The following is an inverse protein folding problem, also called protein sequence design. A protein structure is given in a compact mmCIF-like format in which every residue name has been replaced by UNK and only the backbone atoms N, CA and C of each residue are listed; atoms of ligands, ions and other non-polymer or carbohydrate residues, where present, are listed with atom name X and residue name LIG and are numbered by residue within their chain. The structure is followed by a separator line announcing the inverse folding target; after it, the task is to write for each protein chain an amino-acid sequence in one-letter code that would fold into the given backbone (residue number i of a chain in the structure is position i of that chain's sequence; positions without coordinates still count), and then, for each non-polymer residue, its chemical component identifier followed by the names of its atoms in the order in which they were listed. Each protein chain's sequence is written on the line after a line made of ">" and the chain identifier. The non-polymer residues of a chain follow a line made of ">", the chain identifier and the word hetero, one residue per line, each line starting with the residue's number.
data_IF_462185995324
#
_entry.id   IF_462185995324
#
_cell.length_a   1.000
_cell.length_b   1.000
_cell.length_c   1.000
_cell.angle_alpha   90.00
_cell.angle_beta   90.00
_cell.angle_gamma   90.00
#
_symmetry.space_group_name_H-M   'P 1'
#
loop_
_entity.id
_entity.type
_entity.pdbx_description
1 polymer ?
#
# COMPACT_ATOMS: atom_id res chain seq x y z
N UNK A 1 -27.15 22.03 56.40
CA UNK A 1 -25.68 21.10 56.73
C UNK A 1 -25.00 21.69 55.33
N UNK A 2 -24.46 22.34 54.64
CA UNK A 2 -23.96 22.57 53.45
C UNK A 2 -22.65 21.97 53.37
N UNK A 3 -22.28 20.90 52.17
CA UNK A 3 -21.05 20.69 52.01
C UNK A 3 -19.99 21.38 51.33
N UNK A 4 -18.99 22.20 51.99
CA UNK A 4 -18.07 22.40 51.55
C UNK A 4 -17.05 22.08 50.91
N UNK A 5 -17.13 21.99 49.07
CA UNK A 5 -16.30 21.53 48.50
C UNK A 5 -15.07 22.40 48.67
N UNK A 6 -14.21 22.07 49.43
CA UNK A 6 -12.39 22.06 49.33
C UNK A 6 -11.78 21.93 47.79
N UNK A 7 -11.60 23.14 47.43
CA UNK A 7 -11.06 23.24 46.09
C UNK A 7 -9.41 22.40 46.45
N UNK A 8 -9.04 21.20 45.92
CA UNK A 8 -8.02 20.68 45.75
C UNK A 8 -6.90 21.05 44.67
N UNK A 9 -6.48 22.15 44.87
CA UNK A 9 -5.85 23.23 44.25
C UNK A 9 -4.88 24.29 44.97
N UNK A 10 -4.19 23.04 46.25
CA UNK A 10 -3.16 24.18 47.28
C UNK A 10 -2.09 24.49 46.92
N UNK A 11 -1.81 25.83 47.70
CA UNK A 11 -0.49 26.29 47.49
C UNK A 11 0.78 24.83 47.26
N UNK A 12 0.79 23.62 47.73
CA UNK A 12 1.34 22.76 47.94
C UNK A 12 1.71 21.69 46.75
N UNK A 13 0.90 22.03 45.91
CA UNK A 13 0.83 21.38 44.39
C UNK A 13 1.60 22.54 43.24
N UNK A 14 1.53 23.79 43.80
CA UNK A 14 2.29 24.70 42.82
C UNK A 14 3.31 24.84 43.34
N UNK A 15 3.61 24.61 44.89
CA UNK A 15 4.85 24.76 45.02
C UNK A 15 6.02 23.38 44.71
N UNK A 16 5.28 22.10 44.59
CA UNK A 16 5.87 20.93 43.94
C UNK A 16 6.05 21.65 42.42
N UNK A 17 5.74 21.85 41.77
CA UNK A 17 5.83 21.97 40.65
C UNK A 17 6.81 23.36 40.63
N UNK A 18 6.90 23.96 40.81
CA UNK A 18 7.45 25.36 40.90
C UNK A 18 9.46 24.64 41.15
N UNK A 19 9.18 23.33 42.40
CA UNK A 19 10.45 22.93 42.78
C UNK A 19 10.97 22.00 41.20
N UNK A 20 10.24 21.50 40.78
CA UNK A 20 10.22 19.99 39.70
C UNK A 20 10.88 21.33 38.52
N UNK A 21 10.15 22.31 38.26
CA UNK A 21 11.01 23.08 36.71
C UNK A 21 12.59 23.31 37.32
N UNK A 22 12.40 24.08 39.03
CA UNK A 22 13.94 24.64 38.85
C UNK A 22 14.85 23.71 39.11
N UNK A 23 14.55 22.05 39.36
CA UNK A 23 15.55 21.26 39.57
C UNK A 23 15.57 20.69 37.92
N UNK A 24 14.55 20.91 36.94
CA UNK A 24 15.03 20.79 35.37
C UNK A 24 15.76 21.91 34.67
N UNK A 25 15.47 22.50 35.31
CA UNK A 25 16.21 24.00 34.47
C UNK A 25 17.60 23.86 35.07
N UNK A 26 18.22 23.95 36.60
CA UNK A 26 19.50 23.57 37.27
C UNK A 26 20.52 22.24 36.39
N UNK A 27 19.25 20.90 35.95
CA UNK A 27 19.90 19.66 35.20
C UNK A 27 20.79 20.16 34.00
N UNK A 28 19.77 21.08 33.16
CA UNK A 28 20.10 21.41 31.81
C UNK A 28 21.53 22.42 31.88
N UNK A 29 21.01 23.73 32.72
CA UNK A 29 22.41 24.59 32.49
C UNK A 29 23.62 23.86 33.58
N UNK A 30 23.72 22.75 34.46
CA UNK A 30 24.97 22.34 34.90
C UNK A 30 25.76 21.26 33.29
N UNK A 31 24.79 21.18 32.46
CA UNK A 31 25.48 20.03 31.35
C UNK A 31 26.25 21.29 30.31
N UNK A 32 26.02 22.59 30.30
CA UNK A 32 26.41 23.88 29.42
C UNK A 32 27.88 24.28 30.17
N UNK A 33 28.70 24.32 28.84
CA UNK A 33 29.97 25.07 29.34
C UNK A 33 29.70 26.89 29.89
N UNK A 34 30.78 27.45 30.49
CA UNK A 34 30.33 28.60 30.74
C UNK A 34 29.96 29.92 30.18
N UNK A 35 29.99 30.04 29.42
CA UNK A 35 29.89 30.43 27.88
C UNK A 35 28.24 30.62 27.80
N UNK A 36 27.64 29.27 27.10
CA UNK A 36 25.96 28.96 27.07
C UNK A 36 25.64 29.46 28.47
N UNK A 37 26.26 28.63 29.67
CA UNK A 37 25.57 28.87 30.63
C UNK A 37 25.19 30.36 31.15
N UNK A 38 26.08 31.49 31.06
CA UNK A 38 26.09 32.81 31.20
C UNK A 38 24.59 32.82 29.94
N UNK A 39 24.41 32.54 28.85
CA UNK A 39 23.68 33.02 27.81
C UNK A 39 21.98 33.13 28.23
N UNK A 40 22.20 31.60 29.14
CA UNK A 40 20.93 30.12 29.17
C UNK A 40 20.35 30.47 30.62
N UNK A 41 21.04 30.57 31.75
CA UNK A 41 20.56 31.20 32.65
C UNK A 41 19.72 31.97 33.20
N UNK A 42 19.79 33.39 32.49
CA UNK A 42 18.55 34.01 32.50
C UNK A 42 17.08 33.68 31.79
N UNK A 43 17.09 32.32 31.04
CA UNK A 43 15.77 31.80 30.95
C UNK A 43 14.86 31.19 32.09
N UNK A 44 13.91 31.86 32.60
CA UNK A 44 13.50 31.19 33.79
C UNK A 44 12.55 29.83 33.07
N UNK A 45 11.85 29.68 32.18
CA UNK A 45 11.47 28.58 31.81
C UNK A 45 12.36 27.05 30.96
N UNK A 46 12.36 25.93 31.79
CA UNK A 46 12.50 24.64 31.46
C UNK A 46 12.32 24.36 29.64
N UNK A 47 11.02 24.34 29.56
CA UNK A 47 10.76 24.64 28.35
C UNK A 47 11.26 25.29 27.22
N UNK A 48 11.09 26.49 27.13
CA UNK A 48 11.85 27.45 26.59
C UNK A 48 13.50 27.24 26.69
N UNK A 49 14.15 26.85 27.29
CA UNK A 49 15.40 26.94 27.52
C UNK A 49 15.83 25.11 26.68
N UNK A 50 15.44 24.16 27.01
CA UNK A 50 15.49 23.07 25.83
C UNK A 50 15.06 23.45 24.38
N UNK A 51 13.82 24.31 24.15
CA UNK A 51 13.39 24.21 22.88
C UNK A 51 14.77 25.48 22.52
N UNK A 52 15.43 26.74 22.88
CA UNK A 52 16.00 27.46 22.32
C UNK A 52 17.38 27.01 21.98
N UNK A 53 17.77 26.01 23.11
CA UNK A 53 19.01 24.92 23.21
C UNK A 53 18.93 24.12 21.83
N UNK A 54 17.50 23.03 21.45
CA UNK A 54 18.27 22.61 20.34
C UNK A 54 17.54 22.99 18.72
N UNK A 55 16.80 24.58 19.43
CA UNK A 55 16.77 25.02 17.84
C UNK A 55 18.11 25.37 17.39
N UNK A 56 19.16 26.23 18.48
CA UNK A 56 20.36 26.53 18.07
C UNK A 56 21.81 25.69 18.10
N UNK A 57 21.44 24.39 18.63
CA UNK A 57 22.53 23.51 18.58
C UNK A 57 22.34 22.04 18.36
N UNK A 58 21.10 21.36 18.27
CA UNK A 58 20.55 20.69 17.17
C UNK A 58 21.15 20.96 15.32
N UNK A 59 22.44 20.58 15.43
CA UNK A 59 22.59 19.79 13.93
C UNK A 59 21.50 19.45 13.40
N UNK A 60 20.46 19.60 12.61
CA UNK A 60 19.84 19.29 11.75
C UNK A 60 21.45 18.60 10.46
N UNK A 61 21.63 17.20 10.72
CA UNK A 61 22.46 16.51 10.34
C UNK A 61 22.16 16.79 8.64
N UNK A 62 22.62 17.65 8.40
CA UNK A 62 22.16 17.86 6.36
C UNK A 62 22.93 16.62 5.69
N UNK A 63 24.28 15.69 6.36
CA UNK A 63 24.38 14.41 5.79
C UNK A 63 23.66 13.44 6.18
N UNK A 64 22.48 13.26 6.85
CA UNK A 64 21.95 12.31 7.41
C UNK A 64 20.58 12.52 6.37
N UNK A 65 19.86 13.60 6.28
CA UNK A 65 19.07 13.99 5.24
C UNK A 65 19.32 13.52 3.98
N UNK A 66 20.74 13.72 3.63
CA UNK A 66 20.98 13.73 1.95
C UNK A 66 21.59 12.17 1.89
N UNK A 67 21.78 11.31 3.47
CA UNK A 67 22.27 10.04 3.00
C UNK A 67 21.28 9.06 2.80
N UNK A 68 19.63 9.29 3.42
CA UNK A 68 18.41 8.76 3.49
C UNK A 68 18.39 9.13 2.16
N UNK A 69 17.99 10.09 1.52
CA UNK A 69 17.45 10.49 0.57
C UNK A 69 18.53 10.15 -0.87
N UNK A 70 19.91 9.71 -0.55
CA UNK A 70 20.40 8.78 -1.28
C UNK A 70 20.53 7.81 -1.77
N UNK A 71 20.24 6.83 -0.48
CA UNK A 71 19.86 5.12 -0.21
C UNK A 71 18.35 5.32 -0.89
N UNK A 72 16.95 5.84 -0.94
CA UNK A 72 16.09 5.95 -1.86
C UNK A 72 16.23 5.87 -3.56
N UNK A 73 16.95 7.10 -3.58
CA UNK A 73 17.39 7.11 -5.42
C UNK A 73 17.95 6.00 -6.02
N UNK A 74 19.10 5.73 -4.64
CA UNK A 74 20.23 4.36 -5.30
C UNK A 74 19.68 3.30 -5.17
N UNK A 75 18.35 3.30 -4.20
CA UNK A 75 18.21 1.58 -4.38
C UNK A 75 17.30 1.07 -5.68
N UNK A 76 17.83 -0.18 -5.95
CA UNK A 76 17.31 -0.71 -7.43
C UNK A 76 17.20 -1.73 -6.70
N UNK A 77 16.32 -2.71 -7.16
CA UNK A 77 15.72 -4.23 -7.42
C UNK A 77 16.43 -5.00 -7.90
N UNK A 78 16.93 -6.07 -7.89
CA UNK A 78 17.62 -7.39 -8.71
C UNK A 78 16.50 -8.50 -9.20
N UNK A 79 16.89 -8.82 -10.30
CA UNK A 79 15.87 -10.21 -10.53
C UNK A 79 16.39 -11.47 -9.72
N UNK A 80 17.26 -11.17 -9.48
CA UNK A 80 18.50 -12.83 -7.95
C UNK A 80 17.50 -13.09 -6.57
N UNK A 81 16.42 -11.90 -6.74
CA UNK A 81 15.70 -11.79 -5.17
C UNK A 81 14.27 -11.98 -5.43
N UNK A 82 13.56 -12.32 -4.57
CA UNK A 82 12.04 -11.74 -4.87
C UNK A 82 11.53 -10.38 -4.86
N UNK A 83 10.53 -9.66 -5.44
CA UNK A 83 10.41 -8.70 -5.57
C UNK A 83 9.77 -8.38 -3.91
N UNK A 84 9.15 -9.38 -3.56
CA UNK A 84 8.22 -9.02 -1.90
C UNK A 84 9.43 -8.89 -1.05
N UNK A 85 10.71 -9.53 -0.95
CA UNK A 85 11.65 -9.16 -0.24
C UNK A 85 12.39 -8.00 0.06
N UNK A 86 12.17 -7.34 -1.61
CA UNK A 86 12.95 -6.19 -1.85
C UNK A 86 12.05 -4.99 -1.64
N UNK A 87 10.53 -5.10 -1.99
CA UNK A 87 9.24 -4.61 -1.54
C UNK A 87 9.49 -4.01 -0.22
N UNK A 88 9.50 -5.48 0.82
CA UNK A 88 10.03 -4.64 2.17
C UNK A 88 11.17 -3.96 2.45
N UNK A 89 12.40 -4.18 1.47
CA UNK A 89 13.92 -3.62 1.96
C UNK A 89 13.56 -2.10 1.61
N UNK A 90 12.78 -1.72 0.71
CA UNK A 90 12.37 -0.55 0.35
C UNK A 90 11.45 0.29 1.11
N UNK A 91 10.41 -0.18 1.41
CA UNK A 91 9.14 0.71 2.89
C UNK A 91 10.00 0.89 3.68
N UNK A 92 11.29 0.28 4.33
CA UNK A 92 11.76 1.19 5.22
C UNK A 92 12.36 2.32 4.87
N UNK A 93 13.22 2.77 3.48
CA UNK A 93 13.77 3.98 3.32
C UNK A 93 12.89 5.07 3.48
N UNK A 94 11.34 5.20 2.96
CA UNK A 94 10.29 5.98 3.19
C UNK A 94 10.28 6.15 4.59
N UNK A 95 10.02 5.34 5.79
CA UNK A 95 10.02 5.48 6.91
C UNK A 95 11.12 6.25 7.41
N UNK A 96 12.62 5.77 6.89
CA UNK A 96 13.73 6.50 7.16
C UNK A 96 13.83 7.88 7.01
N UNK A 97 13.34 8.90 6.32
CA UNK A 97 12.65 9.82 5.63
C UNK A 97 11.82 10.46 6.27
N UNK A 98 11.11 9.94 6.92
CA UNK A 98 9.98 10.39 7.35
C UNK A 98 11.01 10.28 9.02
N UNK A 99 11.53 9.80 9.47
CA UNK A 99 12.17 9.75 10.47
C UNK A 99 13.28 11.55 10.59
N UNK A 100 13.67 11.27 9.99
CA UNK A 100 14.32 12.82 9.32
C UNK A 100 13.65 13.89 9.23
N UNK A 101 12.42 13.94 9.20
CA UNK A 101 11.40 14.99 9.16
C UNK A 101 11.21 15.61 7.98
N UNK A 102 11.59 14.82 6.86
CA UNK A 102 11.28 14.56 5.42
C UNK A 102 9.82 14.20 5.12
N UNK A 103 9.23 14.72 4.34
CA UNK A 103 7.78 14.22 3.39
C UNK A 103 7.90 14.18 2.01
N UNK A 104 7.60 12.72 1.97
CA UNK A 104 7.43 11.91 0.66
C UNK A 104 6.04 11.48 0.80
N UNK A 105 5.18 12.21 -0.78
CA UNK A 105 3.96 11.71 -1.02
C UNK A 105 3.94 10.27 -1.10
N UNK A 106 2.89 9.89 -0.81
CA UNK A 106 2.57 8.30 -1.41
C UNK A 106 2.42 8.22 -3.10
N UNK A 107 1.90 9.07 -4.04
CA UNK A 107 2.01 9.18 -5.31
C UNK A 107 3.22 8.76 -5.76
N UNK A 108 4.24 9.41 -4.92
CA UNK A 108 5.80 9.51 -5.58
C UNK A 108 6.41 8.27 -5.51
N UNK A 109 5.99 7.86 -3.93
CA UNK A 109 6.45 6.78 -3.40
C UNK A 109 5.95 5.57 -4.31
N UNK A 110 4.59 4.81 -5.10
CA UNK A 110 4.06 4.66 -6.10
C UNK A 110 4.96 4.29 -6.85
N UNK A 111 4.65 5.66 -7.79
CA UNK A 111 5.54 5.97 -8.85
C UNK A 111 6.87 5.46 -9.21
N UNK A 112 7.89 5.86 -8.21
CA UNK A 112 9.43 5.47 -7.66
C UNK A 112 9.17 3.24 -7.42
N UNK A 113 8.56 3.07 -6.60
CA UNK A 113 8.50 1.66 -6.47
C UNK A 113 8.37 0.85 -7.74
N UNK A 114 7.36 1.18 -8.80
CA UNK A 114 7.28 0.73 -10.28
C UNK A 114 8.25 0.99 -10.71
N UNK A 115 9.37 2.46 -10.93
CA UNK A 115 10.26 2.61 -11.15
C UNK A 115 11.61 1.30 -11.10
N UNK A 116 11.47 0.95 -9.98
CA UNK A 116 12.46 0.39 -9.13
C UNK A 116 12.62 -1.32 -9.27
N UNK A 117 11.06 -2.06 -9.88
CA UNK A 117 10.75 -3.07 -10.35
C UNK A 117 12.15 -3.18 -11.52
N UNK A 118 12.66 -4.46 -11.06
CA UNK A 118 13.71 -5.11 -11.65
C UNK A 118 13.29 -5.59 -13.35
N UNK A 119 14.63 -6.02 -14.22
CA UNK A 119 13.88 -5.87 -15.76
C UNK A 119 13.31 -6.98 -16.27
N UNK A 120 13.31 -8.07 -15.46
CA UNK A 120 12.23 -9.01 -16.20
C UNK A 120 10.55 -8.45 -15.49
N UNK A 121 10.24 -7.20 -15.18
CA UNK A 121 9.33 -7.52 -14.58
C UNK A 121 8.31 -6.05 -15.57
N UNK A 122 9.60 -5.92 -16.78
CA UNK A 122 9.09 -4.75 -17.77
C UNK A 122 7.91 -4.68 -18.16
N UNK A 123 6.92 -5.76 -18.65
CA UNK A 123 6.01 -5.53 -19.14
C UNK A 123 4.68 -5.29 -17.85
N UNK A 124 5.08 -6.00 -16.69
CA UNK A 124 3.72 -5.64 -15.93
C UNK A 124 4.58 -3.70 -15.30
N UNK A 125 5.60 -3.40 -14.97
CA UNK A 125 5.66 -2.31 -14.99
C UNK A 125 5.01 -1.04 -16.22
N UNK A 126 4.95 -2.01 -17.44
CA UNK A 126 4.53 -0.72 -18.33
C UNK A 126 2.99 -1.04 -18.18
N UNK A 127 2.44 -2.36 -18.17
CA UNK A 127 0.91 -2.12 -17.40
C UNK A 127 0.68 -1.34 -16.29
N UNK A 128 1.45 -0.72 -14.98
CA UNK A 128 1.12 -0.26 -14.43
C UNK A 128 1.23 1.25 -14.59
N UNK A 129 2.42 1.72 -15.41
CA UNK A 129 2.68 2.82 -16.18
C UNK A 129 0.91 3.46 -17.20
N UNK A 130 0.17 2.63 -17.56
CA UNK A 130 -0.32 3.12 -18.21
C UNK A 130 -2.19 2.65 -17.90
N UNK A 131 -1.91 2.65 -16.55
CA UNK A 131 -3.07 2.37 -15.58
C UNK A 131 -3.59 3.83 -15.34
N UNK A 132 -5.33 4.31 -16.00
CA UNK A 132 -5.41 5.79 -15.42
C UNK A 132 -6.22 6.05 -14.34
N UNK A 133 -6.28 4.98 -13.42
CA UNK A 133 -6.87 5.24 -11.95
C UNK A 133 -5.45 5.21 -10.94
N UNK A 134 -5.53 6.08 -10.28
CA UNK A 134 -4.72 6.15 -9.30
C UNK A 134 -4.53 4.88 -8.28
N UNK A 135 -3.19 4.52 -8.07
CA UNK A 135 -2.91 3.32 -7.14
C UNK A 135 -1.97 3.49 -5.77
N UNK A 136 -2.85 3.12 -5.12
CA UNK A 136 -2.19 3.82 -3.85
C UNK A 136 -1.09 2.38 -2.96
N UNK A 137 -0.37 3.05 -2.64
CA UNK A 137 0.69 1.89 -2.34
C UNK A 137 0.50 -0.06 -1.56
N UNK A 138 -0.79 0.52 -0.81
CA UNK A 138 -1.12 -1.18 -0.42
C UNK A 138 -1.67 -1.91 -1.36
N UNK A 139 -2.31 -1.08 -2.49
CA UNK A 139 -2.84 -1.82 -3.66
C UNK A 139 -1.85 -1.86 -4.83
N UNK A 140 -0.94 -1.83 -4.59
CA UNK A 140 0.31 -1.90 -5.38
C UNK A 140 0.80 -2.75 -4.75
N UNK A 141 0.91 -3.00 -3.55
CA UNK A 141 1.52 -4.77 -2.92
C UNK A 141 0.94 -5.65 -3.08
N UNK A 142 -0.15 -5.60 -3.07
CA UNK A 142 -0.85 -6.91 -3.41
C UNK A 142 -0.86 -6.93 -4.59
N UNK A 143 -1.27 -6.34 -5.68
CA UNK A 143 -0.64 -6.44 -7.38
C UNK A 143 0.84 -7.02 -7.10
N UNK A 144 1.68 -6.53 -6.49
CA UNK A 144 3.31 -7.39 -7.10
C UNK A 144 3.49 -8.70 -6.55
N UNK A 145 2.33 -9.00 -5.19
CA UNK A 145 2.41 -9.97 -4.61
C UNK A 145 1.59 -10.96 -5.71
N UNK A 146 0.55 -10.94 -6.22
CA UNK A 146 -0.14 -11.81 -7.06
C UNK A 146 0.72 -11.97 -8.10
N UNK A 147 1.45 -10.96 -8.86
CA UNK A 147 2.02 -11.00 -9.98
C UNK A 147 3.21 -12.17 -9.73
N UNK A 148 4.09 -11.65 -8.64
CA UNK A 148 5.36 -12.62 -8.08
C UNK A 148 4.38 -14.24 -8.29
N UNK A 149 3.17 -14.45 -7.87
CA UNK A 149 3.02 -15.81 -7.74
C UNK A 149 2.67 -16.43 -9.00
N UNK A 150 2.53 -15.81 -9.58
CA UNK A 150 1.86 -16.04 -10.91
C UNK A 150 2.96 -16.26 -11.71
N UNK A 151 4.21 -15.61 -12.08
CA UNK A 151 5.42 -15.79 -12.52
C UNK A 151 6.38 -17.34 -11.68
N UNK A 152 5.99 -17.56 -10.43
CA UNK A 152 6.44 -18.39 -10.39
C UNK A 152 5.79 -20.01 -10.42
N UNK A 153 4.28 -19.88 -10.97
CA UNK A 153 3.67 -21.08 -11.70
C UNK A 153 3.62 -21.00 -12.76
N UNK A 154 3.96 -19.99 -13.95
CA UNK A 154 4.27 -20.28 -15.18
C UNK A 154 6.09 -20.89 -15.15
N UNK A 155 7.06 -20.51 -14.22
CA UNK A 155 8.26 -21.05 -14.21
C UNK A 155 8.21 -22.93 -14.16
N UNK A 156 7.39 -23.00 -13.15
CA UNK A 156 6.77 -24.52 -12.36
C UNK A 156 6.55 -25.28 -13.99
N UNK A 157 5.39 -24.54 -14.49
CA UNK A 157 4.91 -24.90 -16.10
C UNK A 157 5.81 -25.23 -16.78
N UNK A 158 6.87 -24.62 -17.39
CA UNK A 158 7.49 -24.35 -18.15
C UNK A 158 8.49 -25.31 -17.74
N UNK A 159 8.77 -25.30 -16.66
CA UNK A 159 10.45 -26.49 -16.32
C UNK A 159 9.89 -27.91 -16.41
N UNK A 160 8.69 -27.81 -16.10
CA UNK A 160 8.33 -29.24 -16.47
C UNK A 160 8.10 -29.74 -18.02
N UNK A 161 7.32 -28.73 -18.50
CA UNK A 161 7.80 -29.30 -19.69
C UNK A 161 8.79 -29.06 -20.65
N UNK A 162 9.94 -28.70 -19.98
CA UNK A 162 11.18 -28.91 -20.19
C UNK A 162 11.86 -30.48 -19.80
N UNK A 163 11.58 -30.54 -18.89
CA UNK A 163 11.92 -31.71 -18.44
C UNK A 163 10.83 -33.14 -19.38
N UNK A 164 9.87 -32.74 -19.11
CA UNK A 164 9.07 -33.81 -20.33
C UNK A 164 10.16 -34.38 -21.30
N UNK A 165 10.09 -33.20 -21.78
CA UNK A 165 10.63 -33.04 -22.99
C UNK A 165 12.34 -33.29 -23.01
N UNK A 166 13.03 -33.32 -22.28
CA UNK A 166 14.04 -33.99 -21.65
C UNK A 166 14.29 -35.81 -21.98
N UNK A 167 13.26 -36.20 -21.07
CA UNK A 167 13.00 -37.68 -21.04
C UNK A 167 12.37 -38.74 -22.39
N UNK A 168 11.87 -37.75 -23.22
CA UNK A 168 11.42 -38.36 -24.31
C UNK A 168 12.59 -38.94 -25.67
N UNK A 169 13.72 -39.60 -24.98
CA UNK A 169 14.33 -39.96 -26.16
C UNK A 169 14.03 -41.61 -26.35
N UNK A 170 12.91 -42.07 -26.02
CA UNK A 170 12.58 -43.52 -26.29
C UNK A 170 11.56 -43.89 -26.29
N UNK A 171 10.01 -43.32 -26.02
CA UNK A 171 8.79 -43.76 -25.97
C UNK A 171 7.95 -42.92 -26.77
N UNK A 172 8.36 -42.55 -27.89
CA UNK A 172 7.22 -41.47 -28.91
C UNK A 172 6.60 -42.09 -29.84
N UNK A 173 5.56 -43.02 -29.51
CA UNK A 173 4.47 -42.99 -29.95
C UNK A 173 2.91 -43.11 -29.86
N UNK A 174 3.23 -43.20 -28.54
CA UNK A 174 1.63 -43.29 -27.57
C UNK A 174 1.80 -42.38 -26.86
N UNK A 175 2.66 -41.75 -26.57
CA UNK A 175 1.97 -40.27 -25.52
C UNK A 175 1.39 -38.86 -26.26
N UNK A 176 2.77 -39.09 -27.43
CA UNK A 176 2.63 -37.91 -28.64
C UNK A 176 0.91 -38.23 -29.12
N UNK A 177 0.25 -39.11 -29.01
CA UNK A 177 -0.87 -39.70 -29.27
C UNK A 177 -2.11 -38.75 -28.23
N UNK A 178 -1.56 -39.36 -27.26
CA UNK A 178 -2.41 -39.05 -26.19
C UNK A 178 -2.64 -37.44 -25.63
N UNK A 179 -1.18 -36.87 -26.00
CA UNK A 179 -1.32 -35.33 -25.88
C UNK A 179 -1.93 -34.38 -26.96
N UNK A 180 -2.15 -34.90 -28.53
CA UNK A 180 -2.62 -34.51 -29.37
C UNK A 180 -4.37 -34.79 -28.67
N UNK A 181 -4.56 -35.96 -28.56
CA UNK A 181 -6.12 -35.99 -28.35
C UNK A 181 -6.73 -35.24 -26.83
N UNK A 182 -5.83 -34.68 -25.97
CA UNK A 182 -5.94 -34.14 -24.80
C UNK A 182 -5.87 -32.26 -25.21
N UNK A 183 -5.28 -32.29 -26.63
CA UNK A 183 -5.90 -31.02 -26.92
C UNK A 183 -6.68 -30.36 -28.03
N UNK A 184 -7.14 -31.76 -28.63
CA UNK A 184 -8.42 -32.02 -29.52
C UNK A 184 -9.73 -31.51 -28.09
N UNK A 185 -9.50 -32.70 -26.93
CA UNK A 185 -10.45 -32.53 -26.07
C UNK A 185 -10.56 -31.06 -25.21
N UNK A 186 -9.49 -30.09 -25.56
CA UNK A 186 -9.40 -28.87 -24.87
C UNK A 186 -10.04 -27.66 -26.01
N UNK A 187 -9.81 -27.97 -26.89
CA UNK A 187 -10.53 -27.63 -27.97
C UNK A 187 -11.70 -27.18 -28.50
N UNK A 188 -12.12 -28.86 -28.19
CA UNK A 188 -13.95 -28.86 -28.15
C UNK A 188 -14.70 -28.25 -26.86
N UNK A 189 -13.31 -28.70 -25.45
CA UNK A 189 -14.07 -28.23 -24.67
C UNK A 189 -14.36 -26.19 -24.54
N UNK A 190 -13.76 -25.56 -25.16
CA UNK A 190 -12.95 -24.49 -25.70
C UNK A 190 -14.26 -23.74 -26.54
N UNK A 191 -14.24 -24.41 -27.40
CA UNK A 191 -16.04 -24.41 -28.13
C UNK A 191 -17.22 -24.38 -27.62
N UNK A 192 -17.44 -25.27 -26.65
CA UNK A 192 -18.57 -25.64 -25.90
C UNK A 192 -18.69 -24.77 -24.51
N UNK A 193 -17.40 -24.10 -24.15
CA UNK A 193 -17.84 -23.13 -23.21
C UNK A 193 -17.93 -22.15 -23.79
N UNK A 194 -18.10 -21.46 -24.95
CA UNK A 194 -17.93 -20.33 -26.08
C UNK A 194 -19.90 -20.40 -26.67
N UNK A 195 -20.22 -21.51 -26.83
CA UNK A 195 -21.55 -21.99 -27.02
C UNK A 195 -22.53 -21.59 -25.86
N UNK A 196 -22.11 -22.07 -24.63
CA UNK A 196 -23.01 -21.93 -23.08
C UNK A 196 -22.55 -20.34 -22.81
N UNK A 197 -21.39 -19.30 -23.50
CA UNK A 197 -21.53 -18.03 -22.72
C UNK A 197 -22.19 -17.66 -23.43
N UNK A 198 -22.23 -18.11 -25.20
CA UNK A 198 -23.82 -17.38 -25.71
C UNK A 198 -25.08 -17.47 -25.72
N UNK A 199 -25.37 -18.58 -25.17
CA UNK A 199 -26.34 -19.21 -24.54
C UNK A 199 -26.91 -18.41 -23.26
N UNK A 200 -26.02 -17.97 -22.40
CA UNK A 200 -26.42 -17.69 -20.84
C UNK A 200 -26.90 -16.09 -21.32
N UNK A 201 -25.79 -15.36 -22.07
CA UNK A 201 -26.10 -14.18 -23.21
C UNK A 201 -27.32 -13.89 -23.05
N UNK A 202 -27.84 -14.75 -23.71
CA UNK A 202 -29.25 -15.36 -25.06
C UNK A 202 -30.11 -15.12 -23.73
N UNK A 203 -30.04 -15.93 -22.80
CA UNK A 203 -31.36 -16.17 -21.74
C UNK A 203 -31.28 -14.82 -21.15
N UNK A 204 -29.77 -14.12 -20.50
CA UNK A 204 -30.26 -12.73 -19.77
C UNK A 204 -30.35 -11.51 -20.38
N UNK A 205 -30.58 -11.90 -21.91
CA UNK A 205 -31.03 -10.73 -22.86
C UNK A 205 -32.85 -10.98 -22.75
N UNK A 206 -33.03 -12.22 -23.07
CA UNK A 206 -34.85 -12.44 -22.78
C UNK A 206 -35.27 -12.33 -21.56
N UNK A 207 -34.99 -12.55 -20.45
CA UNK A 207 -35.22 -12.24 -18.97
C UNK A 207 -34.92 -10.96 -18.82
N UNK A 208 -34.52 -10.37 -19.26
CA UNK A 208 -34.12 -8.67 -19.35
C UNK A 208 -35.31 -7.88 -20.42
N UNK A 209 -35.83 -8.18 -21.22
CA UNK A 209 -36.92 -8.16 -22.22
C UNK A 209 -38.00 -8.58 -21.46
N UNK A 210 -38.43 -9.77 -20.95
CA UNK A 210 -39.52 -9.77 -20.04
C UNK A 210 -39.39 -9.10 -18.34
N UNK A 211 -38.64 -8.39 -17.94
CA UNK A 211 -38.26 -7.45 -16.95
C UNK A 211 -38.93 -6.26 -17.34
N UNK A 212 -38.54 -5.47 -18.04
CA UNK A 212 -39.06 -4.51 -19.03
C UNK A 212 -40.47 -4.59 -19.42
N UNK A 213 -40.78 -5.70 -19.91
CA UNK A 213 -42.55 -6.06 -20.56
C UNK A 213 -42.88 -6.05 -19.37
N UNK A 214 -43.23 -6.68 -18.09
CA UNK A 214 -43.71 -6.84 -16.95
C UNK A 214 -43.68 -5.68 -16.16
N UNK A 215 -42.80 -4.66 -16.22
CA UNK A 215 -42.74 -3.60 -15.73
C UNK A 215 -43.37 -2.34 -16.57
N UNK A 216 -43.42 -2.39 -17.61
CA UNK A 216 -44.60 -1.78 -18.64
C UNK A 216 -46.11 -2.18 -18.40
N UNK A 217 -46.54 -3.71 -18.15
CA UNK A 217 -47.91 -3.92 -18.05
C UNK A 217 -48.21 -3.51 -16.22
N UNK A 218 -47.34 -3.18 -15.25
CA UNK A 218 -47.31 -2.86 -14.02
C UNK A 218 -47.55 -1.71 -13.70
N UNK A 219 -46.52 -0.91 -14.47
CA UNK A 219 -46.84 0.61 -14.88
C UNK A 219 -48.23 1.15 -15.81
N UNK A 220 -48.74 -0.21 -16.59
CA UNK A 220 -49.99 0.76 -17.44
C UNK A 220 -51.31 0.19 -16.29
N UNK A 221 -50.96 -1.00 -16.00
CA UNK A 221 -52.22 -1.20 -15.17
C UNK A 221 -52.58 -0.14 -13.62
N UNK A 222 -51.75 0.28 -12.85
CA UNK A 222 -51.23 0.87 -12.22
C UNK A 222 -51.56 2.70 -12.22
N UNK A 223 -51.27 3.00 -13.76
CA UNK A 223 -52.28 4.11 -14.09
C UNK A 223 -53.23 4.32 -14.54
N UNK A 224 -53.94 2.79 -15.22
CA UNK A 224 -55.12 2.96 -15.52
C UNK A 224 -56.32 3.13 -13.94
N UNK A 225 -55.36 2.64 -12.78
CA UNK A 225 -56.15 2.50 -11.56
C UNK A 225 -56.61 3.43 -10.72
N UNK A 226 -55.53 4.61 -10.94
CA UNK A 226 -55.51 5.66 -10.63
C UNK A 226 -56.20 6.84 -11.30
N UNK A 227 -56.51 6.32 -12.64
CA UNK A 227 -57.58 7.28 -13.41
C UNK A 227 -58.61 7.23 -12.80
N UNK A 228 -59.27 5.99 -13.26
CA UNK A 228 -60.96 5.94 -12.25
C UNK A 228 -60.94 6.17 -11.23
N UNK A 229 -59.67 6.51 -10.24
CA UNK A 229 -60.59 7.08 -8.96
C UNK A 229 -60.59 8.96 -8.79
N UNK A 230 -60.46 9.38 -10.09
CA UNK A 230 -60.18 10.67 -10.03
C UNK A 230 -61.15 11.42 -11.00
N UNK A 231 -61.87 10.03 -11.95
CA UNK A 231 -63.54 10.99 -12.51
C UNK A 231 -65.06 10.59 -11.54
#
# INVERSE_FOLDING_TARGET
>A
MANETIPESGPTVVAVDAWKHFLGKNYILNGLDNALYNVYSLMLNVKVLWESSEKKYKTEDVGSKKLVAGKFLDFKMVDSKTVMNQVQEFQLIPHDIHAEEMVLGESFQVAALIEKLPPTWKDFKNYLKHKRKEIKLEDLMVRLRIEEDNRQSEKKVSNYHQEANANMVEKDSEQTKQIEELQKQNEELGEEKERLLEEIERIISETGKMHYTIDSAVLAYWGSTQWQNYV
#
